data_IF_578936710260
#
_entry.id   IF_578936710260
#
_cell.length_a   1.000
_cell.length_b   1.000
_cell.length_c   1.000
_cell.angle_alpha   90.00
_cell.angle_beta   90.00
_cell.angle_gamma   90.00
#
_symmetry.space_group_name_H-M   'P 1'
#
loop_
_entity.id
_entity.type
_entity.pdbx_description
1 polymer ?
#
# COMPACT_ATOMS: atom_id res chain seq x y z
N UNK A 1 -12.68 23.65 0.32
CA UNK A 1 -12.48 22.89 1.21
C UNK A 1 -10.74 22.66 1.18
N UNK A 2 -9.82 23.32 1.79
CA UNK A 2 -8.21 23.05 1.90
C UNK A 2 -8.25 21.96 2.29
N UNK A 3 -7.92 20.62 1.41
CA UNK A 3 -7.82 19.26 1.67
C UNK A 3 -6.07 19.64 2.53
N UNK A 4 -5.92 19.19 3.43
CA UNK A 4 -4.55 19.20 4.25
C UNK A 4 -3.78 18.42 3.43
N UNK A 5 -3.16 18.75 2.75
CA UNK A 5 -1.89 17.89 1.43
C UNK A 5 -0.93 17.07 2.46
N UNK A 6 -0.62 17.99 3.19
CA UNK A 6 0.30 17.58 4.45
C UNK A 6 -0.19 17.40 5.75
N UNK A 7 0.21 16.54 6.59
CA UNK A 7 -0.38 16.23 7.98
C UNK A 7 1.39 15.90 8.83
N UNK A 8 1.61 16.86 9.95
CA UNK A 8 2.47 16.32 10.70
C UNK A 8 2.01 15.54 11.81
N UNK A 9 2.39 14.47 12.10
CA UNK A 9 2.16 13.82 13.15
C UNK A 9 3.40 14.05 14.64
N UNK A 10 2.82 14.37 15.70
CA UNK A 10 3.58 14.31 16.82
C UNK A 10 3.66 13.76 17.63
N UNK A 11 2.66 12.68 17.59
CA UNK A 11 2.57 11.68 18.54
C UNK A 11 3.19 10.05 17.31
N UNK A 12 3.05 8.92 18.49
CA UNK A 12 3.52 7.67 17.82
C UNK A 12 1.83 7.08 17.03
N UNK A 13 2.03 6.99 15.46
CA UNK A 13 0.80 6.19 15.06
C UNK A 13 0.45 4.99 15.83
N UNK A 14 1.27 4.17 17.21
CA UNK A 14 0.71 2.83 17.07
C UNK A 14 0.28 2.80 18.41
N UNK A 15 1.32 3.58 19.94
CA UNK A 15 0.80 3.98 20.76
C UNK A 15 0.19 4.90 21.49
N UNK A 16 0.09 6.16 20.58
CA UNK A 16 -0.38 7.38 20.76
C UNK A 16 1.18 8.59 21.76
N UNK A 17 2.07 7.85 21.83
CA UNK A 17 2.96 8.33 23.14
C UNK A 17 3.59 9.96 22.06
N UNK A 18 4.05 10.90 22.79
CA UNK A 18 4.27 12.35 22.35
C UNK A 18 5.78 11.43 22.67
N UNK A 19 6.68 10.65 22.79
CA UNK A 19 8.13 10.71 23.09
C UNK A 19 8.48 9.53 21.66
N UNK A 20 8.46 10.63 21.02
CA UNK A 20 8.91 10.32 19.49
C UNK A 20 9.86 11.75 19.18
N UNK A 21 11.43 10.85 18.54
CA UNK A 21 12.46 11.04 18.36
C UNK A 21 12.93 11.14 17.44
N UNK A 22 13.66 12.10 16.53
CA UNK A 22 14.17 12.30 15.24
C UNK A 22 14.99 11.01 14.47
N UNK A 23 14.50 10.22 14.21
CA UNK A 23 15.87 9.10 13.88
C UNK A 23 16.49 9.50 12.21
N UNK A 24 15.62 9.68 11.51
CA UNK A 24 16.32 9.58 10.21
C UNK A 24 15.67 10.96 9.36
N UNK A 25 16.67 11.96 8.70
CA UNK A 25 16.19 12.87 7.78
C UNK A 25 16.19 12.46 6.60
N UNK A 26 15.94 12.36 5.89
CA UNK A 26 15.59 12.20 4.58
C UNK A 26 15.94 13.41 3.05
N UNK A 27 16.18 13.62 2.11
CA UNK A 27 16.23 14.65 1.34
C UNK A 27 14.67 14.41 0.97
N UNK A 28 14.08 15.97 1.12
CA UNK A 28 12.52 16.39 0.76
C UNK A 28 12.59 15.34 -1.01
N UNK A 29 11.40 15.01 -1.00
CA UNK A 29 11.09 14.51 -2.49
C UNK A 29 9.67 14.87 -3.46
N UNK A 30 9.45 14.58 -4.46
CA UNK A 30 8.55 14.76 -5.00
C UNK A 30 7.43 13.03 -4.50
N UNK A 31 5.99 13.38 -4.99
CA UNK A 31 5.47 11.75 -4.67
C UNK A 31 5.99 10.93 -5.78
N UNK A 32 5.59 9.64 -5.22
CA UNK A 32 6.01 8.23 -5.63
C UNK A 32 5.33 8.91 -7.25
N UNK A 33 5.54 7.90 -8.37
CA UNK A 33 4.64 7.78 -9.52
C UNK A 33 4.24 8.78 -10.55
N UNK A 34 4.12 10.00 -10.03
CA UNK A 34 3.97 11.30 -10.44
C UNK A 34 4.74 11.56 -11.92
N UNK A 35 4.16 10.71 -12.82
CA UNK A 35 4.98 11.53 -14.03
C UNK A 35 4.56 12.16 -14.70
N UNK A 36 5.47 12.79 -14.98
CA UNK A 36 5.35 14.52 -15.57
C UNK A 36 5.51 13.98 -17.57
N UNK A 37 4.38 14.66 -17.94
CA UNK A 37 4.43 15.11 -19.27
C UNK A 37 5.52 15.22 -20.18
N UNK A 38 5.44 14.62 -21.17
CA UNK A 38 7.26 15.06 -21.97
C UNK A 38 6.80 16.71 -22.60
N UNK A 39 5.70 17.06 -22.84
CA UNK A 39 5.15 18.79 -23.06
C UNK A 39 4.97 19.50 -21.82
N UNK A 40 5.28 18.89 -20.58
CA UNK A 40 5.24 19.46 -19.20
C UNK A 40 7.00 19.18 -18.14
N UNK A 41 7.96 18.93 -19.44
CA UNK A 41 9.21 18.60 -18.64
C UNK A 41 9.76 19.80 -17.49
N UNK A 42 9.55 21.06 -18.05
CA UNK A 42 9.68 22.35 -17.09
C UNK A 42 8.81 22.39 -16.08
N UNK A 43 7.98 21.43 -15.83
CA UNK A 43 7.58 21.50 -14.46
C UNK A 43 8.39 21.24 -13.45
N UNK A 44 8.08 22.29 -12.04
CA UNK A 44 8.62 22.11 -10.84
C UNK A 44 7.55 21.02 -10.13
N UNK A 45 7.93 20.21 -9.93
CA UNK A 45 7.34 19.40 -9.17
C UNK A 45 6.92 19.64 -7.26
N UNK A 46 6.04 19.47 -6.77
CA UNK A 46 6.32 20.05 -5.56
C UNK A 46 7.22 18.82 -4.59
N UNK A 47 7.95 19.00 -3.68
CA UNK A 47 8.78 18.58 -2.76
C UNK A 47 7.85 18.29 -1.49
N UNK A 48 8.01 17.20 -0.60
CA UNK A 48 7.70 16.61 0.81
C UNK A 48 8.55 16.30 1.66
N UNK A 49 8.51 16.64 3.10
CA UNK A 49 9.34 16.17 4.14
C UNK A 49 9.20 14.58 4.52
N UNK A 50 10.12 14.03 4.52
CA UNK A 50 10.82 12.06 4.16
C UNK A 50 11.48 12.61 5.79
N UNK A 51 10.78 12.42 6.90
CA UNK A 51 11.14 12.44 8.25
C UNK A 51 10.60 11.04 8.72
N UNK A 52 11.61 10.32 9.57
CA UNK A 52 11.19 9.22 10.37
C UNK A 52 11.54 9.53 11.61
N UNK A 53 10.96 9.25 12.54
CA UNK A 53 10.66 9.22 13.97
C UNK A 53 10.97 7.98 14.98
N UNK A 54 11.19 8.01 15.96
CA UNK A 54 11.54 6.50 16.60
C UNK A 54 10.73 6.92 17.71
N UNK A 55 9.52 5.86 18.24
CA UNK A 55 9.16 5.98 19.28
C UNK A 55 9.70 5.50 20.82
N UNK A 56 10.24 6.65 21.57
CA UNK A 56 10.76 5.48 22.66
C UNK A 56 9.79 4.65 23.56
N UNK A 57 8.75 4.54 23.58
CA UNK A 57 7.77 3.92 24.27
C UNK A 57 7.45 2.51 23.47
N UNK A 58 7.29 2.87 22.32
CA UNK A 58 7.26 0.82 21.75
C UNK A 58 8.04 0.34 20.56
N UNK A 59 9.05 1.43 20.76
CA UNK A 59 10.02 1.30 19.22
C UNK A 59 9.75 1.36 18.17
N UNK A 60 8.54 1.72 17.91
CA UNK A 60 7.90 2.29 16.20
C UNK A 60 8.74 3.19 15.84
N UNK A 61 8.82 2.39 14.29
CA UNK A 61 9.45 3.90 13.35
C UNK A 61 8.46 4.41 12.57
N UNK A 62 8.42 5.45 12.72
CA UNK A 62 7.22 5.94 11.19
C UNK A 62 7.64 7.60 10.41
N UNK A 63 7.06 7.66 9.69
CA UNK A 63 7.18 8.90 9.08
C UNK A 63 6.41 9.91 9.90
N UNK A 64 7.13 11.39 9.93
CA UNK A 64 5.99 11.85 10.57
C UNK A 64 5.36 12.89 9.98
N UNK A 65 5.70 12.81 8.52
CA UNK A 65 5.04 13.62 7.55
C UNK A 65 4.03 12.90 7.13
N UNK A 66 3.00 12.97 6.73
CA UNK A 66 1.89 12.06 6.33
C UNK A 66 0.96 12.68 4.94
N UNK A 67 1.37 12.68 3.67
CA UNK A 67 0.70 12.94 2.53
C UNK A 67 -1.14 12.44 2.20
N UNK A 68 -1.57 13.12 2.27
CA UNK A 68 -2.94 13.34 1.89
C UNK A 68 -3.31 11.83 0.99
N UNK A 69 -3.55 10.72 1.37
CA UNK A 69 -3.48 9.44 0.43
C UNK A 69 -4.11 9.42 -0.79
N UNK A 70 -5.23 10.37 -0.86
CA UNK A 70 -5.79 10.69 -2.25
C UNK A 70 -5.05 11.47 -3.68
N UNK A 71 -3.99 11.96 -2.93
CA UNK A 71 -3.21 12.53 -3.75
C UNK A 71 -2.06 11.64 -4.75
N UNK A 72 -1.83 10.49 -3.67
CA UNK A 72 -0.79 9.58 -4.24
C UNK A 72 -1.69 8.36 -5.13
N UNK A 73 -3.28 8.30 -4.75
CA UNK A 73 -3.64 6.95 -5.10
C UNK A 73 -4.63 7.04 -6.09
N UNK A 74 -5.10 8.64 -6.20
CA UNK A 74 -5.87 8.96 -7.30
C UNK A 74 -5.90 8.50 -8.69
N UNK A 75 -4.70 8.73 -8.79
CA UNK A 75 -4.12 8.07 -10.84
C UNK A 75 -3.02 7.37 -10.36
N UNK A 76 -3.09 5.98 -9.67
CA UNK A 76 -1.94 4.95 -9.55
C UNK A 76 -2.06 4.08 -10.61
N UNK A 77 -0.85 4.03 -11.16
CA UNK A 77 -0.58 3.45 -12.29
C UNK A 77 -0.27 2.12 -12.67
N UNK A 78 0.70 1.79 -11.37
CA UNK A 78 1.40 0.59 -11.10
C UNK A 78 0.04 -0.80 -10.95
N UNK A 79 0.14 -1.66 -12.33
CA UNK A 79 -0.15 -2.94 -11.57
C UNK A 79 0.52 -4.29 -11.58
N UNK A 80 0.65 -5.11 -10.68
CA UNK A 80 1.17 -5.66 -9.84
C UNK A 80 1.69 -7.15 -10.84
N UNK A 81 0.67 -7.46 -11.50
CA UNK A 81 1.31 -8.19 -12.69
C UNK A 81 2.12 -7.74 -13.71
N UNK A 82 2.53 -6.47 -14.11
CA UNK A 82 3.43 -6.37 -14.62
C UNK A 82 4.75 -6.30 -14.45
N UNK A 83 4.86 -6.97 -13.08
CA UNK A 83 6.33 -7.17 -12.72
C UNK A 83 6.80 -8.73 -13.03
N UNK A 84 7.99 -8.45 -13.66
CA UNK A 84 8.36 -10.32 -14.42
C UNK A 84 8.64 -10.75 -13.01
N UNK A 85 8.01 -12.11 -12.86
CA UNK A 85 8.54 -12.84 -11.81
C UNK A 85 7.61 -12.87 -10.22
N UNK A 86 7.16 -12.04 -10.07
CA UNK A 86 5.95 -11.20 -8.60
C UNK A 86 4.92 -12.01 -8.78
N UNK A 87 3.93 -12.76 -10.07
CA UNK A 87 2.84 -13.60 -9.28
C UNK A 87 3.24 -15.03 -9.49
N UNK A 88 4.94 -15.43 -9.64
CA UNK A 88 5.34 -16.55 -9.30
C UNK A 88 5.99 -16.89 -7.32
N UNK A 89 6.14 -15.25 -7.37
CA UNK A 89 6.66 -14.99 -6.15
C UNK A 89 5.38 -15.33 -5.48
N UNK A 90 4.43 -14.69 -5.80
CA UNK A 90 3.00 -14.45 -4.79
C UNK A 90 2.44 -16.63 -4.82
N UNK A 91 2.27 -17.25 -5.37
CA UNK A 91 2.31 -18.55 -5.88
C UNK A 91 2.95 -18.72 -4.51
N UNK A 92 4.21 -19.30 -4.54
CA UNK A 92 5.32 -19.65 -3.90
C UNK A 92 5.20 -19.15 -2.38
N UNK A 93 4.96 -17.62 -2.38
CA UNK A 93 4.46 -17.39 -0.67
C UNK A 93 3.33 -18.11 -0.09
N UNK A 94 1.86 -17.85 -0.82
CA UNK A 94 0.64 -18.42 -0.68
C UNK A 94 0.56 -19.91 -0.36
N UNK A 95 1.53 -20.66 -0.87
CA UNK A 95 1.84 -22.46 -0.58
C UNK A 95 2.49 -22.32 0.63
N UNK A 96 3.71 -21.16 0.83
CA UNK A 96 4.25 -21.62 1.91
C UNK A 96 3.50 -20.96 3.10
N UNK A 97 3.03 -19.95 2.98
CA UNK A 97 2.14 -19.54 4.09
C UNK A 97 1.00 -20.76 4.49
N UNK A 98 0.12 -21.20 3.85
CA UNK A 98 -0.52 -22.37 3.58
C UNK A 98 0.34 -23.69 4.37
N UNK A 99 1.14 -23.82 3.93
CA UNK A 99 1.48 -25.21 4.62
C UNK A 99 2.47 -24.68 5.82
N UNK A 100 3.22 -23.83 6.16
CA UNK A 100 4.26 -23.76 7.33
C UNK A 100 3.29 -23.32 8.58
N UNK A 101 2.11 -22.55 8.06
CA UNK A 101 0.86 -22.29 9.30
C UNK A 101 -0.24 -23.70 9.75
N UNK A 102 -0.33 -24.85 8.74
CA UNK A 102 -1.66 -25.79 8.19
C UNK A 102 -2.86 -24.94 8.30
N UNK A 103 -2.94 -23.83 7.11
CA UNK A 103 -4.36 -23.14 6.85
C UNK A 103 -5.42 -24.18 6.66
N UNK A 104 -6.45 -24.10 7.17
CA UNK A 104 -7.48 -24.70 6.58
C UNK A 104 -8.08 -24.45 4.57
N UNK A 105 -8.71 -25.58 4.21
CA UNK A 105 -8.89 -24.54 2.80
C UNK A 105 -10.33 -24.22 3.49
N UNK A 106 -10.27 -22.95 2.26
CA UNK A 106 -11.80 -21.61 2.42
C UNK A 106 -11.45 -21.30 3.85
N UNK A 107 -10.29 -21.16 4.40
CA UNK A 107 -10.05 -20.08 5.29
C UNK A 107 -9.79 -18.52 4.29
N UNK A 108 -10.65 -17.75 4.96
CA UNK A 108 -10.43 -16.20 4.42
C UNK A 108 -9.09 -15.68 4.61
N UNK A 109 -8.47 -15.29 3.62
CA UNK A 109 -7.42 -14.17 3.52
C UNK A 109 -8.13 -12.93 3.10
N UNK A 110 -7.32 -11.99 3.88
CA UNK A 110 -7.60 -10.48 3.44
C UNK A 110 -6.41 -9.63 3.33
N UNK A 111 -6.24 -9.13 1.72
CA UNK A 111 -5.58 -8.40 1.88
C UNK A 111 -5.71 -6.81 2.09
N UNK A 112 -5.22 -5.73 2.21
CA UNK A 112 -5.06 -4.73 2.30
C UNK A 112 -4.07 -3.33 1.71
N UNK A 113 -5.11 -3.34 0.46
CA UNK A 113 -3.91 -2.86 -0.69
C UNK A 113 -3.77 -3.59 -1.49
N UNK A 114 -4.87 -4.12 -2.28
CA UNK A 114 -4.51 -5.72 -3.26
C UNK A 114 -4.29 -5.41 -4.45
N UNK A 115 -3.90 -4.41 -5.05
CA UNK A 115 -3.71 -3.46 -6.22
C UNK A 115 -4.98 -4.68 -7.06
N UNK A 116 -4.19 -4.95 -7.99
CA UNK A 116 -5.12 -5.70 -9.42
C UNK A 116 -5.53 -7.13 -9.12
N UNK A 117 -5.62 -8.20 -7.46
CA UNK A 117 -5.16 -8.73 -6.74
C UNK A 117 -4.83 -10.26 -7.49
N UNK A 118 -3.68 -9.74 -7.74
CA UNK A 118 -2.42 -10.89 -7.79
C UNK A 118 -2.14 -11.73 -6.93
N UNK A 119 -2.10 -11.54 -5.94
CA UNK A 119 -1.40 -12.01 -4.59
C UNK A 119 -3.21 -12.98 -4.15
N UNK A 120 -4.00 -12.16 -4.02
CA UNK A 120 -5.63 -12.83 -3.87
C UNK A 120 -5.69 -14.10 -4.57
N UNK A 121 -5.14 -13.90 -6.25
CA UNK A 121 -5.22 -15.17 -7.02
C UNK A 121 -4.36 -16.20 -6.76
N UNK A 122 -3.06 -15.90 -6.18
CA UNK A 122 -2.57 -16.77 -5.17
C UNK A 122 -3.39 -17.94 -4.28
N UNK A 123 -3.53 -16.94 -3.38
CA UNK A 123 -3.74 -17.51 -2.17
C UNK A 123 -5.39 -18.37 -2.33
N UNK A 124 -6.12 -17.89 -3.63
CA UNK A 124 -7.05 -18.71 -3.93
C UNK A 124 -6.57 -19.83 -4.98
N UNK A 125 -5.60 -20.08 -5.52
CA UNK A 125 -4.90 -21.37 -5.90
C UNK A 125 -4.82 -22.13 -4.90
N UNK A 126 -4.54 -21.44 -3.69
CA UNK A 126 -3.85 -22.72 -2.35
C UNK A 126 -4.79 -22.67 -1.85
N UNK A 127 -6.17 -22.69 -2.54
CA UNK A 127 -7.16 -23.38 -1.66
C UNK A 127 -8.42 -22.43 -0.65
N UNK A 128 -7.81 -20.73 -0.24
CA UNK A 128 -8.46 -19.95 0.30
C UNK A 128 -9.28 -19.19 -0.26
N UNK A 129 -10.43 -18.90 0.76
CA UNK A 129 -11.38 -17.93 0.07
C UNK A 129 -10.60 -16.33 0.19
N UNK A 130 -10.52 -15.31 -0.86
CA UNK A 130 -9.56 -14.66 -0.48
C UNK A 130 -10.44 -12.98 -1.00
N UNK A 131 -10.01 -12.02 -0.11
CA UNK A 131 -10.89 -10.59 -0.05
C UNK A 131 -9.92 -9.85 0.25
N UNK A 132 -10.27 -8.39 -1.63
CA UNK A 132 -9.12 -7.48 -1.12
C UNK A 132 -9.75 -6.17 -1.18
N UNK A 133 -9.09 -4.83 -0.49
CA UNK A 133 -9.58 -3.64 -0.35
C UNK A 133 -7.80 -2.92 -0.84
N UNK A 134 -8.69 -2.19 -1.94
CA UNK A 134 -8.10 -1.67 -3.07
C UNK A 134 -8.77 0.19 -2.77
N UNK A 135 -7.22 1.13 -2.18
CA UNK A 135 -8.37 2.38 -2.99
C UNK A 135 -8.43 3.38 -3.69
N UNK A 136 -7.12 2.53 -4.40
CA UNK A 136 -6.98 3.15 -6.08
C UNK A 136 -8.09 3.14 -7.69
N UNK A 137 -8.66 3.88 -7.78
CA UNK A 137 -9.52 4.53 -8.42
C UNK A 137 -8.72 3.67 -9.53
N UNK A 138 -8.84 2.85 -10.73
CA UNK A 138 -8.70 2.38 -12.29
C UNK A 138 -8.25 1.30 -11.91
N UNK A 139 -7.80 0.65 -10.71
CA UNK A 139 -7.09 -0.13 -10.81
C UNK A 139 -8.56 -1.54 -11.02
N UNK A 140 -8.49 -2.21 -12.00
CA UNK A 140 -9.40 -3.21 -11.85
C UNK A 140 -9.02 -4.39 -11.75
N UNK A 141 -9.53 -5.64 -10.67
CA UNK A 141 -9.25 -6.92 -10.59
C UNK A 141 -8.98 -7.76 -12.20
N UNK A 142 -8.26 -8.09 -12.65
CA UNK A 142 -8.14 -8.47 -14.01
C UNK A 142 -7.68 -10.03 -13.53
N UNK A 143 -7.94 -10.28 -12.71
CA UNK A 143 -7.34 -11.83 -12.33
C UNK A 143 -8.09 -12.34 -11.47
N UNK A 144 -9.51 -12.12 -10.84
CA UNK A 144 -10.16 -12.97 -10.43
C UNK A 144 -11.43 -13.42 -10.72
N UNK A 145 -11.78 -14.75 -10.66
CA UNK A 145 -12.84 -15.14 -10.95
C UNK A 145 -14.12 -14.44 -10.33
N UNK A 146 -15.11 -14.13 -10.95
CA UNK A 146 -16.00 -12.83 -9.93
C UNK A 146 -17.04 -13.95 -8.79
N UNK A 147 -16.91 -14.86 -8.62
CA UNK A 147 -17.38 -15.45 -7.91
C UNK A 147 -17.14 -15.97 -6.26
N UNK A 148 -15.63 -15.22 -6.13
CA UNK A 148 -15.18 -15.68 -4.85
C UNK A 148 -14.31 -14.58 -4.33
N UNK A 149 -13.81 -13.73 -4.96
CA UNK A 149 -12.99 -12.42 -4.50
C UNK A 149 -13.91 -11.14 -4.73
N UNK A 150 -13.98 -10.49 -3.49
CA UNK A 150 -14.30 -8.92 -3.48
C UNK A 150 -13.38 -7.66 -3.16
N UNK A 151 -13.31 -6.90 -4.54
CA UNK A 151 -12.31 -5.82 -3.90
C UNK A 151 -13.46 -4.65 -3.28
N UNK A 152 -12.97 -3.98 -2.75
CA UNK A 152 -13.68 -2.89 -1.75
C UNK A 152 -12.97 -1.81 -1.98
N UNK A 153 -13.59 -0.77 -2.86
CA UNK A 153 -12.51 0.55 -2.66
C UNK A 153 -12.52 1.61 -1.03
N UNK A 154 -11.78 1.47 -1.06
CA UNK A 154 -11.57 2.35 0.34
C UNK A 154 -11.27 3.53 0.48
N UNK A 155 -12.37 4.70 -0.04
CA UNK A 155 -11.99 6.01 -0.01
C UNK A 155 -13.28 6.81 0.44
N UNK A 156 -13.07 7.52 1.59
CA UNK A 156 -14.10 7.92 2.34
C UNK A 156 -14.49 9.08 1.29
#
# INVERSE_FOLDING_TARGET
MTDNILRHDTRCRVCASTRIEPAIRLIDTPLEDQFVKSDSLTYEQPVYPLKVALCTDCGYLHLTHIINPALSYADYTYVTQVTVGLPNHYDDYASEIVNCYGIQANTLAVDIGSNDGSMLASFQRAGLTAIGVEPARGIEPSLLPISTAKVFAWMP
#
